data_IF_630465172829
#
_entry.id   IF_630465172829
#
_cell.length_a   1.000
_cell.length_b   1.000
_cell.length_c   1.000
_cell.angle_alpha   90.00
_cell.angle_beta   90.00
_cell.angle_gamma   90.00
#
_symmetry.space_group_name_H-M   'P 1'
#
loop_
_entity.id
_entity.type
_entity.pdbx_description
1 polymer ?
#
# COMPACT_ATOMS: atom_id res chain seq x y z
N UNK A 1 -55.08 -43.38 1.13
CA UNK A 1 -54.89 -42.24 -0.46
C UNK A 1 -54.12 -41.43 0.37
N UNK A 2 -52.57 -41.19 -0.23
CA UNK A 2 -51.87 -40.62 0.23
C UNK A 2 -52.16 -39.26 -0.28
N UNK A 3 -52.42 -38.29 0.60
CA UNK A 3 -52.15 -36.82 -0.17
C UNK A 3 -51.18 -36.25 -0.47
N UNK A 4 -50.91 -35.30 -1.59
CA UNK A 4 -49.94 -34.63 -2.04
C UNK A 4 -48.94 -34.33 -0.92
N UNK A 5 -48.01 -33.98 -0.46
CA UNK A 5 -47.38 -33.25 0.64
C UNK A 5 -47.12 -32.12 0.11
N UNK A 6 -46.80 -31.73 -0.70
CA UNK A 6 -46.85 -30.18 -1.42
C UNK A 6 -48.71 -29.09 -1.01
N UNK A 7 -49.12 -30.45 -0.87
CA UNK A 7 -50.75 -29.49 -1.16
C UNK A 7 -51.15 -29.26 0.34
N UNK A 8 -50.56 -30.33 1.58
CA UNK A 8 -51.23 -30.16 2.79
C UNK A 8 -50.33 -29.11 3.69
N UNK A 9 -48.76 -28.85 2.88
CA UNK A 9 -47.95 -28.08 3.38
C UNK A 9 -48.78 -26.53 3.10
N UNK A 10 -48.69 -26.47 1.88
CA UNK A 10 -49.65 -24.96 1.57
C UNK A 10 -51.05 -24.72 2.55
N UNK A 11 -51.76 -25.62 2.52
CA UNK A 11 -52.92 -25.37 3.65
C UNK A 11 -52.66 -25.23 4.86
N UNK A 12 -51.72 -25.93 5.39
CA UNK A 12 -51.16 -25.66 7.03
C UNK A 12 -51.24 -23.88 6.69
N UNK A 13 -50.29 -23.36 6.08
CA UNK A 13 -49.32 -22.41 6.23
C UNK A 13 -50.67 -21.51 5.82
N UNK A 14 -51.92 -21.66 5.39
CA UNK A 14 -52.91 -20.94 4.59
C UNK A 14 -54.02 -20.75 6.32
N UNK A 15 -54.27 -21.45 6.60
CA UNK A 15 -55.56 -22.22 7.53
C UNK A 15 -55.02 -22.31 9.22
N UNK A 16 -53.86 -22.82 9.32
CA UNK A 16 -53.42 -22.91 10.55
C UNK A 16 -52.16 -22.49 10.82
N UNK A 17 -51.31 -21.46 10.38
CA UNK A 17 -49.99 -21.25 10.41
C UNK A 17 -49.45 -21.00 12.12
N UNK A 18 -50.19 -19.95 13.01
CA UNK A 18 -49.90 -20.38 13.95
C UNK A 18 -49.55 -21.67 15.21
N UNK A 19 -50.79 -22.41 15.45
CA UNK A 19 -50.63 -23.58 15.66
C UNK A 19 -49.33 -24.11 15.01
N UNK A 20 -49.54 -24.67 13.39
CA UNK A 20 -47.87 -25.38 13.12
C UNK A 20 -46.43 -24.87 14.00
N UNK A 21 -46.55 -23.26 13.88
CA UNK A 21 -45.17 -23.00 14.58
C UNK A 21 -45.08 -23.22 15.78
N UNK A 22 -46.24 -23.04 17.22
CA UNK A 22 -46.16 -23.56 18.37
C UNK A 22 -45.62 -24.78 18.06
N UNK A 23 -46.18 -26.21 17.68
CA UNK A 23 -45.81 -27.13 17.44
C UNK A 23 -44.36 -27.92 16.81
N UNK A 24 -44.12 -26.44 16.13
CA UNK A 24 -42.23 -26.82 15.58
C UNK A 24 -41.75 -26.69 16.64
N UNK A 25 -41.68 -25.51 17.59
CA UNK A 25 -41.37 -24.72 18.77
C UNK A 25 -41.62 -25.94 19.67
N UNK A 26 -42.54 -26.99 20.13
CA UNK A 26 -42.78 -27.64 21.48
C UNK A 26 -41.74 -28.86 20.77
N UNK A 27 -41.71 -29.28 19.49
CA UNK A 27 -40.72 -30.68 19.25
C UNK A 27 -39.54 -30.36 18.65
N UNK A 28 -39.01 -29.05 18.74
CA UNK A 28 -37.81 -28.75 18.31
C UNK A 28 -37.56 -29.14 16.58
N UNK A 29 -38.82 -28.82 16.03
CA UNK A 29 -38.46 -28.90 14.66
C UNK A 29 -38.95 -27.41 14.06
N UNK A 30 -37.87 -27.72 12.75
CA UNK A 30 -37.57 -26.09 11.72
C UNK A 30 -38.56 -26.45 11.09
N UNK A 31 -39.23 -24.87 10.80
CA UNK A 31 -40.26 -24.35 10.39
C UNK A 31 -39.96 -24.77 9.00
N UNK A 32 -41.07 -25.29 8.16
CA UNK A 32 -40.42 -25.81 6.60
C UNK A 32 -42.34 -24.86 5.95
N UNK A 33 -42.47 -24.14 6.30
CA UNK A 33 -43.57 -22.98 5.83
C UNK A 33 -42.95 -21.96 4.70
N UNK A 34 -43.50 -21.41 3.55
CA UNK A 34 -42.32 -20.54 2.59
C UNK A 34 -42.28 -19.69 3.29
N UNK A 35 -42.96 -19.19 4.11
CA UNK A 35 -42.52 -17.67 4.52
C UNK A 35 -41.65 -18.12 5.52
N UNK A 36 -41.34 -18.67 6.62
CA UNK A 36 -40.76 -18.79 7.29
C UNK A 36 -39.17 -19.18 6.97
N UNK A 37 -38.92 -19.87 5.50
CA UNK A 37 -37.71 -20.40 4.74
C UNK A 37 -37.67 -19.04 4.17
N UNK A 38 -38.33 -18.35 3.62
CA UNK A 38 -38.21 -16.74 3.36
C UNK A 38 -37.13 -15.86 4.21
N UNK A 39 -37.59 -15.57 4.96
CA UNK A 39 -37.06 -14.66 6.69
C UNK A 39 -36.23 -15.36 6.70
N UNK A 40 -35.62 -16.98 7.00
CA UNK A 40 -34.39 -17.22 7.42
C UNK A 40 -33.53 -16.62 6.27
N UNK A 41 -33.72 -17.64 4.73
CA UNK A 41 -32.74 -16.85 3.80
C UNK A 41 -32.41 -14.87 3.77
N UNK A 42 -33.15 -14.56 4.09
CA UNK A 42 -33.21 -13.26 4.22
C UNK A 42 -32.13 -12.42 5.47
N UNK A 43 -32.17 -13.26 6.59
CA UNK A 43 -31.66 -12.90 7.53
C UNK A 43 -29.57 -13.27 7.42
N UNK A 44 -30.33 -14.90 7.04
CA UNK A 44 -28.53 -14.91 6.13
C UNK A 44 -27.73 -14.64 4.74
N UNK A 45 -28.72 -13.78 4.07
CA UNK A 45 -27.83 -13.30 3.52
C UNK A 45 -27.64 -11.80 3.90
N UNK A 46 -28.01 -10.91 5.29
CA UNK A 46 -27.90 -10.15 5.56
C UNK A 46 -26.92 -10.02 6.62
N UNK A 47 -26.49 -11.63 6.96
CA UNK A 47 -25.24 -11.94 8.05
C UNK A 47 -24.55 -12.32 7.23
N UNK A 48 -24.12 -12.92 5.89
CA UNK A 48 -23.39 -12.90 4.66
C UNK A 48 -22.70 -11.43 3.94
N UNK A 49 -23.90 -10.37 3.87
CA UNK A 49 -23.28 -8.55 3.79
C UNK A 49 -22.37 -8.48 4.61
N UNK A 50 -22.25 -8.80 6.03
CA UNK A 50 -21.83 -8.56 7.20
C UNK A 50 -20.22 -9.45 7.03
N UNK A 51 -19.72 -9.82 5.65
CA UNK A 51 -18.84 -10.74 5.78
C UNK A 51 -17.66 -9.56 5.64
N UNK A 52 -17.09 -9.59 7.44
CA UNK A 52 -15.65 -8.99 7.35
C UNK A 52 -14.72 -9.57 6.22
N UNK A 53 -13.95 -8.71 5.68
CA UNK A 53 -12.69 -9.37 4.82
C UNK A 53 -11.85 -10.19 5.17
N UNK A 54 -11.69 -11.04 4.37
CA UNK A 54 -10.14 -11.43 4.11
C UNK A 54 -9.50 -12.25 5.09
N UNK A 55 -9.09 -13.64 4.53
CA UNK A 55 -8.52 -14.49 6.02
C UNK A 55 -7.28 -13.60 6.62
N UNK A 56 -8.16 -14.50 7.73
CA UNK A 56 -6.97 -14.09 9.06
C UNK A 56 -5.45 -14.64 9.01
N UNK A 57 -5.31 -15.12 8.26
CA UNK A 57 -3.69 -15.13 7.63
C UNK A 57 -3.21 -14.33 6.87
N UNK A 58 -3.62 -12.99 6.06
CA UNK A 58 -3.16 -12.14 5.29
C UNK A 58 -2.34 -10.97 6.41
N UNK A 59 -1.32 -10.62 6.60
CA UNK A 59 -0.76 -9.64 6.47
C UNK A 59 -1.15 -8.42 6.13
N UNK A 60 -1.10 -6.83 6.47
CA UNK A 60 -1.55 -6.13 5.75
C UNK A 60 -0.37 -6.16 5.31
N UNK A 61 0.14 -5.83 4.01
CA UNK A 61 1.70 -5.35 3.76
C UNK A 61 1.67 -3.83 3.81
N UNK A 62 2.16 -3.00 4.79
CA UNK A 62 1.93 -1.55 5.09
C UNK A 62 1.86 -1.19 3.94
N UNK A 63 1.11 0.21 3.50
CA UNK A 63 1.24 0.49 2.16
C UNK A 63 2.56 0.91 1.48
N UNK A 64 2.56 0.49 0.11
CA UNK A 64 3.80 0.70 -0.21
C UNK A 64 3.91 1.83 -0.90
N UNK A 65 4.35 3.28 -0.40
CA UNK A 65 4.52 4.43 -0.87
C UNK A 65 4.20 4.19 -2.08
N UNK A 66 3.51 4.36 -2.47
CA UNK A 66 2.88 4.93 -4.08
C UNK A 66 3.61 5.39 -4.92
N UNK A 67 4.57 4.74 -5.37
CA UNK A 67 6.21 5.01 -6.12
C UNK A 67 5.40 5.80 -7.25
N UNK A 68 5.51 6.76 -7.19
CA UNK A 68 4.76 7.44 -9.08
C UNK A 68 5.64 7.60 -9.77
N UNK A 69 5.32 6.44 -10.69
CA UNK A 69 6.09 5.86 -11.51
C UNK A 69 6.71 6.96 -12.55
N UNK A 70 7.84 6.54 -12.55
CA UNK A 70 8.74 8.21 -13.48
C UNK A 70 8.40 8.13 -14.65
N UNK A 71 8.42 9.30 -15.15
CA UNK A 71 8.04 9.75 -16.62
C UNK A 71 8.20 10.83 -16.59
N UNK A 72 8.78 11.27 -17.91
CA UNK A 72 9.96 12.65 -18.27
C UNK A 72 9.21 13.77 -18.39
N UNK A 73 8.09 14.08 -18.13
CA UNK A 73 7.26 15.29 -17.95
C UNK A 73 7.02 15.19 -16.33
N UNK A 74 7.17 14.61 -15.49
CA UNK A 74 6.87 14.61 -13.95
C UNK A 74 8.78 14.88 -13.19
N UNK A 75 9.49 14.05 -14.40
CA UNK A 75 10.85 14.32 -13.94
C UNK A 75 11.57 16.00 -14.58
N UNK A 76 10.68 16.33 -15.49
CA UNK A 76 10.67 17.89 -15.95
C UNK A 76 10.30 19.05 -15.25
N UNK A 77 9.15 18.60 -14.73
CA UNK A 77 8.12 19.47 -13.77
C UNK A 77 8.86 19.58 -12.36
N UNK A 78 9.54 18.31 -11.78
CA UNK A 78 10.35 18.57 -10.76
C UNK A 78 11.39 19.41 -10.62
N UNK A 79 12.11 18.80 -11.92
CA UNK A 79 13.60 19.73 -11.82
C UNK A 79 13.41 21.45 -12.19
N UNK A 80 12.39 21.71 -13.15
CA UNK A 80 11.86 23.02 -13.07
C UNK A 80 11.48 23.92 -11.26
N UNK A 81 11.10 22.80 -10.57
CA UNK A 81 10.45 23.74 -9.37
C UNK A 81 11.70 23.78 -8.65
N UNK A 82 12.48 22.47 -8.86
CA UNK A 82 14.08 22.97 -7.70
C UNK A 82 14.66 23.45 -8.45
N UNK A 83 14.92 24.11 -9.85
CA UNK A 83 15.86 25.87 -10.27
C UNK A 83 15.14 26.67 -9.52
N UNK A 84 13.80 26.79 -9.54
CA UNK A 84 12.58 28.13 -9.09
C UNK A 84 13.09 28.30 -7.47
N UNK A 85 12.97 27.12 -6.97
CA UNK A 85 13.16 27.20 -5.43
C UNK A 85 13.93 27.66 -5.13
N UNK A 86 15.19 27.23 -5.21
CA UNK A 86 16.76 27.24 -4.66
C UNK A 86 17.36 28.20 -5.70
N UNK A 87 16.94 28.66 -6.58
CA UNK A 87 17.50 30.09 -7.16
C UNK A 87 18.57 29.83 -7.97
N UNK A 88 18.51 28.28 -8.39
CA UNK A 88 19.63 27.91 -9.32
C UNK A 88 20.15 28.16 -10.81
N UNK A 89 21.16 28.40 -11.52
CA UNK A 89 21.24 28.80 -12.90
C UNK A 89 20.75 27.88 -13.57
N UNK A 90 20.09 28.28 -15.12
CA UNK A 90 19.51 26.91 -15.71
C UNK A 90 20.42 26.34 -16.28
N UNK A 91 21.39 25.87 -16.37
CA UNK A 91 22.96 25.62 -16.83
C UNK A 91 23.12 24.20 -15.71
N UNK A 92 22.71 24.97 -14.29
CA UNK A 92 22.87 23.55 -13.46
C UNK A 92 22.35 22.13 -14.44
N UNK A 93 21.58 21.88 -14.87
CA UNK A 93 20.58 20.54 -15.24
C UNK A 93 21.97 20.50 -17.09
N UNK A 94 22.28 20.71 -17.08
CA UNK A 94 23.55 20.78 -18.43
C UNK A 94 24.66 20.16 -17.09
N UNK A 95 25.07 20.84 -16.39
CA UNK A 95 26.16 19.81 -15.91
C UNK A 95 26.52 18.39 -15.85
N UNK A 96 27.58 17.60 -16.30
CA UNK A 96 27.71 16.52 -16.29
C UNK A 96 27.47 15.91 -15.04
N UNK A 97 27.98 16.08 -13.86
CA UNK A 97 28.18 15.79 -12.64
C UNK A 97 26.52 15.56 -11.98
N UNK A 98 25.57 16.32 -12.28
CA UNK A 98 24.11 16.43 -12.00
C UNK A 98 23.78 15.49 -12.55
N UNK A 99 23.78 15.21 -14.10
CA UNK A 99 23.25 13.92 -14.80
C UNK A 99 23.79 12.67 -14.33
N UNK A 100 24.65 12.48 -13.79
CA UNK A 100 25.68 11.79 -12.63
C UNK A 100 25.25 10.92 -11.95
N UNK A 101 24.29 12.26 -10.93
CA UNK A 101 24.06 12.08 -9.66
C UNK A 101 22.86 11.25 -9.71
N UNK A 102 21.81 12.27 -10.52
CA UNK A 102 20.62 11.36 -11.25
C UNK A 102 20.85 10.29 -11.90
N UNK A 103 22.08 9.61 -12.42
CA UNK A 103 22.09 7.96 -13.32
C UNK A 103 22.53 7.25 -11.68
N UNK A 104 22.99 7.25 -10.63
CA UNK A 104 23.00 6.76 -9.57
C UNK A 104 21.90 6.83 -8.80
N UNK A 105 21.10 7.79 -8.84
CA UNK A 105 19.56 7.80 -8.21
C UNK A 105 18.71 7.16 -8.85
N UNK A 106 18.68 6.88 -10.32
CA UNK A 106 17.50 6.07 -10.79
C UNK A 106 17.92 4.58 -10.55
N UNK A 107 18.98 3.87 -9.85
CA UNK A 107 19.26 2.63 -9.66
C UNK A 107 18.89 1.99 -8.69
N UNK A 108 18.55 3.05 -8.11
CA UNK A 108 18.04 2.89 -6.55
C UNK A 108 17.23 2.20 -6.08
N UNK A 109 16.88 0.95 -5.83
CA UNK A 109 16.10 0.12 -5.48
C UNK A 109 15.26 0.61 -4.13
N UNK A 110 15.63 1.45 -2.70
CA UNK A 110 15.19 1.42 -2.20
C UNK A 110 15.24 3.03 -1.71
N UNK A 111 15.29 3.83 -2.81
CA UNK A 111 15.24 5.56 -2.57
C UNK A 111 16.59 5.56 -2.47
N UNK A 112 17.14 6.75 -2.49
CA UNK A 112 17.66 7.81 -1.95
C UNK A 112 17.73 8.30 -0.56
N UNK A 113 18.94 8.19 -0.01
CA UNK A 113 19.35 9.32 1.27
C UNK A 113 20.61 9.86 1.06
N UNK A 114 19.28 11.19 0.75
CA UNK A 114 20.86 12.28 1.31
C UNK A 114 21.58 12.73 2.61
N UNK A 115 22.42 12.95 2.41
CA UNK A 115 23.46 13.98 3.82
C UNK A 115 22.90 14.98 4.10
N UNK A 116 22.64 15.00 5.46
CA UNK A 116 22.27 16.49 6.00
C UNK A 116 23.86 17.11 5.89
N UNK A 117 22.87 18.81 5.92
CA UNK A 117 24.32 19.76 5.52
C UNK A 117 25.26 19.69 6.23
N UNK A 118 25.55 18.90 7.77
CA UNK A 118 26.94 19.20 8.45
C UNK A 118 27.24 17.73 8.18
N UNK A 119 26.98 16.62 8.02
CA UNK A 119 27.15 15.35 6.92
C UNK A 119 27.70 16.05 5.48
N UNK A 120 27.18 16.49 4.92
CA UNK A 120 27.79 16.61 3.69
C UNK A 120 29.02 18.44 4.15
N UNK A 121 29.35 18.78 4.64
CA UNK A 121 29.88 19.76 4.46
C UNK A 121 31.27 19.02 5.05
N UNK A 122 30.98 17.89 5.76
CA UNK A 122 31.99 17.23 6.61
C UNK A 122 32.79 16.37 5.39
N UNK A 123 32.11 16.01 5.08
CA UNK A 123 32.43 14.61 3.11
C UNK A 123 32.58 15.44 2.78
N UNK A 124 32.51 16.53 2.23
CA UNK A 124 33.95 17.66 1.42
C UNK A 124 34.49 17.89 1.78
N UNK A 125 34.27 18.47 3.04
CA UNK A 125 36.29 18.51 4.07
C UNK A 125 37.36 17.38 3.78
N UNK A 126 36.64 16.22 4.00
CA UNK A 126 37.72 15.02 3.76
C UNK A 126 38.20 14.63 3.03
N UNK A 127 37.06 15.41 1.79
CA UNK A 127 37.46 14.59 0.51
C UNK A 127 38.33 15.69 -0.14
N UNK A 128 38.62 17.16 0.26
CA UNK A 128 39.93 18.09 -0.02
C UNK A 128 41.17 17.37 0.64
N UNK A 129 41.00 17.11 2.20
CA UNK A 129 42.10 16.53 2.74
C UNK A 129 43.06 15.33 2.14
N UNK A 130 41.88 14.08 1.67
CA UNK A 130 42.05 12.70 0.87
C UNK A 130 42.72 13.60 -0.27
N UNK A 131 42.40 14.60 -0.92
CA UNK A 131 43.22 14.89 -2.69
C UNK A 131 44.51 15.43 -2.25
N UNK A 132 44.35 16.17 -1.38
CA UNK A 132 46.03 16.90 -0.80
C UNK A 132 47.01 15.58 -0.36
N UNK A 133 46.42 14.67 0.13
CA UNK A 133 47.34 13.42 1.13
C UNK A 133 48.19 13.32 -0.65
N UNK A 134 47.10 12.80 -1.23
CA UNK A 134 47.24 11.96 -2.38
C UNK A 134 48.32 13.35 -3.42
N UNK A 135 48.17 14.26 -3.74
CA UNK A 135 49.05 15.08 -4.28
C UNK A 135 50.20 15.12 -3.88
N UNK A 136 50.52 15.38 -2.17
CA UNK A 136 51.59 14.93 -1.29
C UNK A 136 52.46 14.16 -1.50
N UNK A 137 51.44 13.02 -2.00
CA UNK A 137 52.47 11.69 -2.19
C UNK A 137 52.55 11.26 -3.82
N UNK A 138 52.15 12.04 -4.69
CA UNK A 138 52.79 12.12 -5.81
C UNK A 138 54.06 13.32 -6.36
N UNK A 139 53.87 14.14 -5.51
CA UNK A 139 54.79 15.43 -5.46
C UNK A 139 56.38 15.29 -5.03
N UNK A 140 56.43 13.87 -3.96
CA UNK A 140 57.08 13.91 -2.89
C UNK A 140 57.58 14.73 -2.25
N UNK A 141 56.96 15.85 -1.88
CA UNK A 141 57.62 17.08 -1.11
C UNK A 141 57.59 16.79 0.36
N UNK A 142 58.66 15.73 0.72
CA UNK A 142 58.89 16.35 2.49
C UNK A 142 59.15 17.46 3.07
N UNK A 143 58.17 18.22 4.07
CA UNK A 143 58.81 18.98 4.37
C UNK A 143 60.12 18.53 5.79
N UNK A 144 61.02 18.70 4.97
CA UNK A 144 62.17 18.70 6.06
C UNK A 144 62.10 19.80 6.99
N UNK A 145 61.28 19.77 8.61
CA UNK A 145 61.75 21.07 9.16
C UNK A 145 63.63 20.93 9.06
N UNK A 146 64.40 22.29 9.36
CA UNK A 146 65.53 22.49 9.61
C UNK A 146 64.92 23.03 11.09
#
# INVERSE_FOLDING_TARGET
IVSDTSTCRRHIAFRHPDAYRQWCKTNNFESMLPQDVKERKTAAAVLNAQQTSLDRHLQEIPPNNVVIPYTDTHFREAAIEWLVSTSQPIQAVDHPSFKNMINIASRATNGVVLPNRNATRRDIMDLFKTQLTKLKGRLNVSFRFV
#
